data_IF_133174986529
#
_entry.id   IF_133174986529
#
_cell.length_a   1.000
_cell.length_b   1.000
_cell.length_c   1.000
_cell.angle_alpha   90.00
_cell.angle_beta   90.00
_cell.angle_gamma   90.00
#
_symmetry.space_group_name_H-M   'P 1'
#
loop_
_entity.id
_entity.type
_entity.pdbx_description
1 polymer ?
#
# COMPACT_ATOMS: atom_id res chain seq x y z
N UNK A 1 -14.27 30.93 5.74
CA UNK A 1 -13.11 29.93 5.41
C UNK A 1 -11.98 29.83 6.68
N UNK A 2 -12.56 28.63 6.96
CA UNK A 2 -11.08 27.52 7.71
C UNK A 2 -10.05 27.06 7.09
N UNK A 3 -9.43 27.40 7.45
CA UNK A 3 -8.04 26.85 6.42
C UNK A 3 -7.18 25.75 7.93
N UNK A 4 -7.87 24.48 7.60
CA UNK A 4 -7.66 23.38 8.36
C UNK A 4 -6.04 22.80 8.18
N UNK A 5 -5.55 23.53 9.22
CA UNK A 5 -3.51 23.43 8.85
C UNK A 5 -3.60 22.05 9.36
N UNK A 6 -3.05 21.03 8.18
CA UNK A 6 -2.52 19.87 8.52
C UNK A 6 -1.58 19.53 9.15
N UNK A 7 -1.53 19.42 10.43
CA UNK A 7 -0.49 18.91 11.21
C UNK A 7 0.42 17.68 10.66
N UNK A 8 1.39 17.96 10.15
CA UNK A 8 2.57 17.04 10.10
C UNK A 8 2.73 16.00 10.84
N UNK A 9 1.95 14.88 9.85
CA UNK A 9 1.81 13.27 10.29
C UNK A 9 3.62 12.95 10.29
N UNK A 10 4.55 13.05 10.94
CA UNK A 10 6.02 12.26 10.84
C UNK A 10 5.90 11.32 9.83
N UNK A 11 6.95 11.10 8.92
CA UNK A 11 6.94 9.98 8.04
C UNK A 11 8.01 9.18 9.37
N UNK A 12 7.11 8.01 9.47
CA UNK A 12 7.95 7.02 10.70
C UNK A 12 9.10 6.22 9.30
N UNK A 13 10.34 6.65 8.88
CA UNK A 13 11.14 5.85 8.19
C UNK A 13 11.21 4.57 9.60
N UNK A 14 11.21 3.45 8.69
CA UNK A 14 11.53 2.40 9.26
C UNK A 14 13.15 2.10 8.62
N UNK A 15 14.34 2.43 9.60
CA UNK A 15 15.48 2.36 8.93
C UNK A 15 15.44 0.54 10.45
N UNK A 16 15.93 -0.02 8.75
CA UNK A 16 15.90 -1.66 8.85
C UNK A 16 17.56 -1.91 8.91
N UNK A 17 18.34 -0.97 10.00
CA UNK A 17 19.31 -1.52 10.28
C UNK A 17 19.76 -2.62 11.42
N UNK A 18 19.52 -3.73 10.85
CA UNK A 18 20.28 -4.78 11.90
C UNK A 18 21.62 -5.00 11.80
N UNK A 19 21.97 -4.09 12.55
CA UNK A 19 23.73 -4.40 13.11
C UNK A 19 23.85 -5.95 13.72
N UNK A 20 23.52 -7.43 12.63
CA UNK A 20 24.50 -8.21 13.43
C UNK A 20 25.55 -8.49 13.89
N UNK A 21 25.90 -8.37 15.34
CA UNK A 21 26.83 -8.63 16.10
C UNK A 21 27.80 -9.35 15.58
N UNK A 22 29.13 -9.75 15.21
CA UNK A 22 29.51 -11.26 14.54
C UNK A 22 30.52 -12.24 15.81
N UNK A 23 29.56 -12.17 16.89
CA UNK A 23 30.35 -12.88 17.99
C UNK A 23 29.27 -14.46 17.94
N UNK A 24 29.87 -15.17 17.72
CA UNK A 24 29.67 -16.88 17.53
C UNK A 24 28.84 -17.26 16.31
N UNK A 25 29.64 -17.33 15.54
CA UNK A 25 29.47 -18.44 14.06
C UNK A 25 31.04 -18.48 13.65
N UNK A 26 31.72 -19.87 14.81
CA UNK A 26 32.68 -20.72 14.26
C UNK A 26 32.05 -21.59 15.57
N UNK A 27 31.24 -22.74 14.95
CA UNK A 27 32.01 -23.91 14.61
C UNK A 27 30.87 -24.70 13.51
N UNK A 28 30.73 -24.92 12.56
CA UNK A 28 30.77 -25.97 11.47
C UNK A 28 31.91 -27.16 11.84
N UNK A 29 31.28 -28.66 11.11
CA UNK A 29 32.59 -29.33 10.99
C UNK A 29 32.63 -30.66 12.05
N UNK A 30 31.70 -31.56 11.62
CA UNK A 30 31.97 -32.93 11.10
C UNK A 30 32.87 -33.37 11.97
N UNK A 31 32.45 -34.94 12.05
CA UNK A 31 33.02 -36.01 12.41
C UNK A 31 34.52 -36.10 12.49
N UNK A 32 34.83 -36.60 13.65
CA UNK A 32 36.66 -37.20 13.70
C UNK A 32 37.35 -35.83 14.14
N UNK A 33 38.22 -35.90 15.70
CA UNK A 33 38.86 -36.27 15.84
C UNK A 33 39.69 -35.63 17.80
N UNK A 34 40.17 -36.56 18.16
CA UNK A 34 40.33 -36.23 19.71
C UNK A 34 41.32 -35.00 19.73
N UNK A 35 40.96 -34.43 20.53
CA UNK A 35 42.17 -33.16 21.19
C UNK A 35 41.94 -33.47 22.93
N UNK A 36 43.27 -33.76 23.27
CA UNK A 36 43.20 -34.62 24.85
C UNK A 36 43.36 -32.78 25.46
N UNK A 37 42.51 -32.46 26.51
CA UNK A 37 42.35 -31.66 27.56
C UNK A 37 42.84 -32.39 28.87
N UNK A 38 44.19 -32.00 28.91
CA UNK A 38 44.70 -32.35 30.17
C UNK A 38 43.74 -31.84 31.74
N UNK A 39 44.11 -32.45 32.91
CA UNK A 39 43.28 -32.51 34.34
C UNK A 39 43.56 -30.90 34.79
N UNK A 40 42.61 -30.57 35.14
CA UNK A 40 42.24 -29.84 36.15
C UNK A 40 41.49 -30.30 37.19
N UNK A 41 42.06 -31.18 38.31
CA UNK A 41 41.40 -31.76 39.54
C UNK A 41 40.44 -30.79 40.08
N UNK A 42 39.25 -31.19 41.00
CA UNK A 42 38.71 -30.62 42.02
C UNK A 42 38.56 -29.89 42.30
N UNK A 43 37.12 -29.53 42.12
CA UNK A 43 35.55 -28.42 42.75
C UNK A 43 35.03 -29.39 43.44
N UNK A 44 35.08 -29.34 44.78
CA UNK A 44 33.91 -30.66 45.51
C UNK A 44 32.32 -29.89 45.00
N UNK A 45 31.82 -30.13 43.71
CA UNK A 45 30.67 -29.52 43.63
C UNK A 45 29.36 -29.96 44.96
N UNK A 46 29.64 -30.73 45.87
CA UNK A 46 28.69 -31.75 46.35
C UNK A 46 27.83 -30.96 47.41
N UNK A 47 27.76 -29.71 47.82
CA UNK A 47 26.98 -29.41 48.90
C UNK A 47 26.56 -28.10 49.54
N UNK A 48 26.49 -27.08 47.99
CA UNK A 48 24.93 -26.38 47.86
C UNK A 48 24.39 -26.64 46.68
N UNK A 49 22.95 -25.81 46.49
CA UNK A 49 22.11 -26.08 45.45
C UNK A 49 21.02 -26.99 46.20
N UNK A 50 20.04 -26.51 46.64
CA UNK A 50 18.90 -26.99 46.47
C UNK A 50 17.54 -25.95 46.76
N UNK A 51 18.01 -25.16 47.28
CA UNK A 51 16.98 -23.88 47.68
C UNK A 51 17.01 -22.53 46.98
N UNK A 52 17.97 -22.62 45.93
CA UNK A 52 18.14 -21.30 45.28
C UNK A 52 17.39 -21.77 43.67
N UNK A 53 17.54 -23.05 43.34
CA UNK A 53 16.66 -23.31 42.04
C UNK A 53 15.45 -23.20 42.23
N UNK A 54 14.45 -22.47 42.97
CA UNK A 54 13.29 -22.55 42.82
C UNK A 54 12.36 -21.11 43.11
N UNK A 55 13.53 -20.13 43.20
CA UNK A 55 13.28 -18.95 43.14
C UNK A 55 14.17 -18.80 41.62
N UNK A 56 15.01 -18.61 41.02
CA UNK A 56 15.20 -19.03 39.60
C UNK A 56 14.17 -19.15 38.68
N UNK A 57 13.52 -20.43 39.00
CA UNK A 57 12.50 -20.74 38.26
C UNK A 57 11.00 -19.96 38.14
N UNK A 58 10.71 -19.37 39.43
CA UNK A 58 9.94 -18.41 39.70
C UNK A 58 10.03 -17.05 38.87
N UNK A 59 11.27 -16.42 38.31
CA UNK A 59 11.68 -15.70 38.69
C UNK A 59 11.70 -15.19 36.76
N UNK A 60 12.02 -16.42 36.08
CA UNK A 60 12.22 -16.76 34.97
C UNK A 60 10.63 -17.09 34.01
N UNK A 61 9.81 -17.20 34.94
CA UNK A 61 8.17 -17.87 34.95
C UNK A 61 7.53 -16.54 34.46
N UNK A 62 7.95 -15.14 35.59
CA UNK A 62 7.81 -14.36 35.73
C UNK A 62 7.96 -13.41 34.25
N UNK A 63 8.90 -13.13 33.88
CA UNK A 63 9.90 -12.79 33.04
C UNK A 63 9.34 -12.97 31.58
N UNK A 64 8.92 -14.60 31.38
CA UNK A 64 8.22 -15.06 30.07
C UNK A 64 6.48 -14.64 30.14
N UNK A 65 6.22 -15.11 31.34
CA UNK A 65 4.49 -13.90 31.47
C UNK A 65 4.58 -12.45 31.21
N UNK A 66 5.42 -11.72 31.07
CA UNK A 66 5.69 -10.69 31.14
C UNK A 66 6.37 -10.12 29.62
N UNK A 67 6.40 -10.93 29.11
CA UNK A 67 7.24 -11.20 27.61
C UNK A 67 5.79 -11.25 26.76
N UNK A 68 5.27 -12.23 27.21
CA UNK A 68 3.79 -12.99 26.59
C UNK A 68 3.21 -11.96 26.12
N UNK A 69 2.46 -11.01 27.76
CA UNK A 69 1.70 -10.52 27.37
C UNK A 69 2.07 -9.03 26.99
N UNK A 70 3.35 -8.61 26.70
CA UNK A 70 4.31 -7.72 26.04
C UNK A 70 3.90 -7.71 24.18
N UNK A 71 3.89 -9.08 23.82
CA UNK A 71 4.10 -9.50 22.68
C UNK A 71 2.45 -9.60 22.19
N UNK A 72 1.50 -9.93 22.86
CA UNK A 72 -0.04 -10.05 23.16
C UNK A 72 -0.69 -8.52 22.82
N UNK A 73 -0.53 -8.36 23.52
CA UNK A 73 -0.55 -6.60 23.27
C UNK A 73 -0.08 -5.83 22.09
N UNK A 74 0.89 -6.19 21.74
CA UNK A 74 1.69 -5.33 20.44
C UNK A 74 0.92 -6.02 19.11
N UNK A 75 0.17 -7.20 19.53
CA UNK A 75 -0.42 -7.87 18.14
C UNK A 75 -1.66 -7.25 18.23
N UNK A 76 -2.27 -6.87 19.25
CA UNK A 76 -4.10 -6.99 19.61
C UNK A 76 -4.05 -5.35 18.76
N UNK A 77 -2.73 -4.77 19.32
CA UNK A 77 -2.40 -2.44 18.83
C UNK A 77 -2.06 -2.95 16.79
N UNK A 78 -1.65 -4.10 16.65
CA UNK A 78 -1.55 -4.09 15.14
C UNK A 78 -2.95 -4.36 14.53
N UNK A 79 -3.43 -4.98 14.81
CA UNK A 79 -4.87 -6.07 14.45
C UNK A 79 -5.82 -4.70 14.31
N UNK A 80 -6.02 -3.36 15.48
CA UNK A 80 -6.45 -2.48 15.54
C UNK A 80 -5.89 -1.37 14.35
N UNK A 81 -4.77 -1.42 14.23
CA UNK A 81 -4.27 -0.78 13.31
C UNK A 81 -4.70 -1.37 11.47
N UNK A 82 -4.88 -2.64 11.25
CA UNK A 82 -5.08 -3.43 10.20
C UNK A 82 -6.65 -3.16 9.97
N UNK A 83 -7.17 -3.36 10.85
CA UNK A 83 -8.51 -2.78 11.14
C UNK A 83 -9.54 -1.65 10.36
N UNK A 84 -8.44 -0.73 11.02
CA UNK A 84 -8.62 0.87 10.40
C UNK A 84 -7.99 0.71 9.00
N UNK A 85 -6.95 0.47 8.77
CA UNK A 85 -6.65 0.80 7.40
C UNK A 85 -7.77 -0.12 6.44
N UNK A 86 -8.01 -0.84 6.58
CA UNK A 86 -9.15 -2.25 5.62
C UNK A 86 -10.39 -0.70 5.69
N UNK A 87 -11.01 -0.69 6.78
CA UNK A 87 -12.39 -0.11 6.79
C UNK A 87 -11.84 1.05 6.07
N UNK A 88 -10.93 2.21 6.46
CA UNK A 88 -10.31 3.32 5.24
C UNK A 88 -10.71 2.79 3.54
N UNK A 89 -9.90 2.13 3.55
CA UNK A 89 -9.68 1.28 1.87
C UNK A 89 -10.79 1.15 1.87
N UNK A 90 -11.55 0.34 2.29
CA UNK A 90 -13.44 0.02 1.72
C UNK A 90 -14.13 1.21 1.43
N UNK A 91 -14.24 2.32 2.28
CA UNK A 91 -14.83 3.74 2.24
C UNK A 91 -14.47 4.28 1.15
N UNK A 92 -12.81 4.24 0.87
CA UNK A 92 -12.32 4.83 -0.56
C UNK A 92 -12.71 4.58 -1.43
N UNK A 93 -12.82 3.09 -1.52
CA UNK A 93 -13.32 2.44 -3.03
C UNK A 93 -15.27 2.78 -3.32
N UNK A 94 -15.67 2.46 -2.04
CA UNK A 94 -17.44 3.36 -2.03
C UNK A 94 -17.42 4.41 -2.70
N UNK A 95 -16.52 5.73 -2.10
CA UNK A 95 -16.17 7.10 -2.48
C UNK A 95 -16.42 7.20 -4.13
N UNK A 96 -14.86 6.47 -4.53
CA UNK A 96 -14.42 6.43 -5.77
C UNK A 96 -16.12 5.79 -6.75
N UNK A 97 -16.70 4.43 -6.34
CA UNK A 97 -17.47 4.03 -7.24
C UNK A 97 -18.73 4.82 -7.16
N UNK A 98 -18.61 5.70 -5.98
CA UNK A 98 -20.02 6.86 -5.96
C UNK A 98 -19.63 7.92 -7.07
N UNK A 99 -18.71 8.23 -7.34
CA UNK A 99 -18.56 9.39 -8.32
C UNK A 99 -18.24 8.75 -9.83
N UNK A 100 -17.53 7.77 -10.26
CA UNK A 100 -17.86 7.02 -11.31
C UNK A 100 -19.26 6.13 -11.69
N UNK A 101 -20.02 5.70 -11.05
CA UNK A 101 -21.31 5.79 -11.39
C UNK A 101 -22.37 6.59 -11.69
N UNK A 102 -22.01 7.79 -11.19
CA UNK A 102 -22.06 9.70 -11.53
C UNK A 102 -21.85 9.74 -12.76
N UNK A 103 -20.66 8.72 -13.54
CA UNK A 103 -20.11 9.17 -14.71
C UNK A 103 -20.82 8.16 -16.19
N UNK A 104 -22.02 7.44 -15.39
CA UNK A 104 -23.19 7.24 -16.54
C UNK A 104 -23.42 7.98 -17.01
N UNK A 105 -23.11 9.61 -16.82
CA UNK A 105 -23.69 10.73 -18.10
C UNK A 105 -22.84 10.69 -19.17
N UNK A 106 -21.89 9.46 -19.06
CA UNK A 106 -20.81 9.62 -20.45
C UNK A 106 -22.08 8.88 -21.05
N UNK A 107 -22.97 7.99 -20.98
CA UNK A 107 -24.09 7.08 -22.04
C UNK A 107 -24.97 7.97 -22.62
N UNK A 108 -24.98 9.30 -21.58
CA UNK A 108 -26.03 10.58 -22.71
C UNK A 108 -25.46 11.82 -23.29
N UNK A 109 -24.11 11.70 -22.74
CA UNK A 109 -23.60 12.38 -23.64
C UNK A 109 -22.86 12.01 -25.33
N UNK A 110 -23.00 10.58 -25.11
CA UNK A 110 -22.89 9.93 -26.82
C UNK A 110 -23.77 9.85 -27.12
N UNK A 111 -24.85 9.53 -26.37
CA UNK A 111 -26.27 10.22 -27.27
C UNK A 111 -26.14 11.34 -27.79
N UNK A 112 -26.23 12.46 -26.94
CA UNK A 112 -26.25 14.21 -27.76
C UNK A 112 -24.93 14.34 -28.53
N UNK A 113 -24.31 13.54 -28.37
CA UNK A 113 -23.16 13.19 -29.72
C UNK A 113 -23.71 13.16 -31.31
N UNK A 114 -24.28 12.21 -31.36
CA UNK A 114 -24.74 11.29 -32.24
C UNK A 114 -25.29 12.00 -33.30
N UNK A 115 -26.15 13.59 -33.18
CA UNK A 115 -26.50 14.28 -33.93
C UNK A 115 -25.55 14.97 -34.91
N UNK A 116 -24.05 15.28 -34.16
CA UNK A 116 -23.13 15.61 -35.10
C UNK A 116 -22.48 14.52 -35.75
N UNK A 117 -22.30 13.35 -35.16
CA UNK A 117 -21.55 12.23 -35.88
C UNK A 117 -21.94 12.10 -37.60
N UNK A 118 -22.81 12.44 -38.55
CA UNK A 118 -23.13 13.20 -39.31
C UNK A 118 -22.34 13.52 -40.33
N UNK A 119 -22.22 15.06 -39.42
CA UNK A 119 -21.53 15.67 -40.09
C UNK A 119 -19.92 15.81 -39.91
N UNK A 120 -19.33 14.61 -39.13
CA UNK A 120 -18.04 14.35 -39.23
C UNK A 120 -17.58 13.49 -40.19
N UNK A 121 -18.62 12.43 -41.02
CA UNK A 121 -18.45 11.85 -41.58
C UNK A 121 -18.42 12.73 -42.76
N UNK A 122 -19.24 14.01 -43.07
CA UNK A 122 -19.06 14.83 -44.34
C UNK A 122 -17.69 15.50 -44.22
N UNK A 123 -17.10 16.40 -42.94
CA UNK A 123 -15.85 16.39 -43.26
C UNK A 123 -15.08 15.87 -43.62
N UNK A 124 -14.84 14.48 -43.49
CA UNK A 124 -14.31 13.37 -43.76
C UNK A 124 -14.06 13.52 -45.32
N UNK A 125 -15.18 13.30 -45.80
CA UNK A 125 -15.44 13.04 -47.37
C UNK A 125 -15.01 13.67 -47.70
N UNK A 126 -15.30 15.50 -47.47
CA UNK A 126 -14.85 17.02 -48.66
C UNK A 126 -13.23 16.76 -48.40
N UNK A 127 -12.64 16.31 -47.56
CA UNK A 127 -11.16 16.77 -47.08
C UNK A 127 -10.60 16.09 -48.05
N UNK A 128 -11.13 14.20 -48.43
CA UNK A 128 -10.72 13.13 -49.15
C UNK A 128 -10.88 13.44 -50.92
N UNK A 129 -12.49 14.30 -50.99
CA UNK A 129 -12.73 14.91 -52.95
C UNK A 129 -11.80 15.84 -52.85
N UNK A 130 -10.98 16.91 -51.70
CA UNK A 130 -11.09 18.02 -52.40
C UNK A 130 -9.31 18.39 -51.00
N UNK A 131 -8.35 17.32 -51.31
CA UNK A 131 -7.07 17.24 -50.94
C UNK A 131 -5.82 18.55 -51.40
N UNK A 132 -6.25 19.22 -52.17
CA UNK A 132 -5.35 20.68 -52.56
C UNK A 132 -6.23 21.75 -52.13
N UNK A 133 -7.28 21.74 -51.72
CA UNK A 133 -8.32 22.94 -51.53
C UNK A 133 -8.92 22.85 -50.32
N UNK A 134 -8.80 23.10 -48.93
CA UNK A 134 -9.36 22.40 -48.16
C UNK A 134 -10.93 23.74 -47.34
N UNK A 135 -9.94 24.77 -48.33
CA UNK A 135 -10.98 26.38 -48.23
C UNK A 135 -12.24 25.77 -48.51
N UNK A 136 -12.65 24.52 -49.69
CA UNK A 136 -14.22 24.45 -50.26
C UNK A 136 -14.73 23.80 -48.86
N UNK A 137 -14.23 23.08 -48.12
CA UNK A 137 -14.76 22.38 -47.32
C UNK A 137 -15.20 23.34 -45.83
N UNK A 138 -14.80 24.08 -45.80
CA UNK A 138 -15.65 25.72 -44.72
C UNK A 138 -16.63 25.84 -44.75
N UNK A 139 -17.67 25.19 -44.96
CA UNK A 139 -19.38 25.34 -45.01
C UNK A 139 -19.58 24.17 -44.23
N UNK A 140 -19.07 22.76 -44.05
CA UNK A 140 -19.09 22.07 -43.77
C UNK A 140 -18.67 21.58 -42.24
N UNK A 141 -17.31 22.37 -42.48
CA UNK A 141 -17.04 22.23 -41.20
C UNK A 141 -17.37 23.80 -40.05
N UNK A 142 -18.18 24.36 -41.09
CA UNK A 142 -18.74 25.70 -40.16
C UNK A 142 -20.09 25.02 -39.51
N UNK A 143 -20.97 24.28 -40.18
CA UNK A 143 -22.08 23.46 -39.97
C UNK A 143 -22.10 22.91 -38.99
N UNK A 144 -20.62 21.48 -38.85
CA UNK A 144 -20.35 20.75 -37.93
C UNK A 144 -20.35 21.42 -36.38
N UNK A 145 -18.92 22.96 -36.17
CA UNK A 145 -19.35 23.42 -35.14
C UNK A 145 -20.54 24.00 -34.58
N UNK A 146 -21.62 24.60 -35.49
CA UNK A 146 -22.92 24.83 -35.02
C UNK A 146 -23.74 23.79 -34.24
N UNK A 147 -23.11 22.54 -35.03
CA UNK A 147 -23.90 21.43 -34.65
C UNK A 147 -23.02 21.23 -32.70
N UNK A 148 -21.94 20.80 -32.56
CA UNK A 148 -21.19 20.89 -31.47
C UNK A 148 -21.97 21.92 -30.22
N UNK A 149 -21.97 23.40 -30.96
CA UNK A 149 -22.25 24.23 -30.30
C UNK A 149 -23.45 24.24 -29.24
N UNK A 150 -24.41 23.67 -30.01
CA UNK A 150 -25.92 23.37 -30.01
C UNK A 150 -26.20 21.99 -29.07
N UNK A 151 -25.22 21.33 -29.25
CA UNK A 151 -25.15 20.22 -28.20
C UNK A 151 -24.61 20.63 -26.83
N UNK A 152 -23.68 21.26 -26.58
CA UNK A 152 -23.24 21.70 -25.54
C UNK A 152 -23.84 23.15 -24.46
N UNK A 153 -25.16 23.76 -25.24
CA UNK A 153 -25.89 24.58 -24.39
C UNK A 153 -27.04 23.65 -23.83
N UNK A 154 -27.30 22.67 -23.95
CA UNK A 154 -28.75 22.38 -23.73
C UNK A 154 -28.21 21.62 -22.11
N UNK A 155 -27.20 22.30 -21.33
CA UNK A 155 -26.95 21.99 -20.06
C UNK A 155 -27.61 22.60 -18.83
#
# INVERSE_FOLDING_TARGET
MGTIISKDTRRISFDNTISMNPILIKKSITDSDEIAVEDFDDIQFSKLNFKDSTDYIRMHDEEQDYWTKRIDHLKNEHQVINNIIENEYKVSIEKTDKLFEKQNIVHERIHKLKPCLDWRSKIVRCYEDNPRQPLVCSAVVQAFNECVATCQLEN
#
